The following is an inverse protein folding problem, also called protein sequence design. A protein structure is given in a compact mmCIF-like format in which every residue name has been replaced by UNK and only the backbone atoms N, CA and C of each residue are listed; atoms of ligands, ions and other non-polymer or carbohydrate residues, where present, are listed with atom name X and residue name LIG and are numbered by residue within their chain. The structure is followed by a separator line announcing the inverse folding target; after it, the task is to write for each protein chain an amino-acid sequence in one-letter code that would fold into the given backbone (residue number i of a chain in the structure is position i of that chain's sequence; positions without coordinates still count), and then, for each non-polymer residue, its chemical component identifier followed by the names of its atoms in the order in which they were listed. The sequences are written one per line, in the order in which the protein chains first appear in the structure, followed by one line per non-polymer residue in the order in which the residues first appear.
data_IF_304308790056
#
_entry.id   IF_304308790056
#
_cell.length_a   1.000
_cell.length_b   1.000
_cell.length_c   1.000
_cell.angle_alpha   90.00
_cell.angle_beta   90.00
_cell.angle_gamma   90.00
#
_symmetry.space_group_name_H-M   'P 1'
#
loop_
_entity.id
_entity.type
_entity.pdbx_description
1 polymer ?
#
# COMPACT_ATOMS: atom_id res chain seq x y z
N UNK A 1 8.44 -3.92 3.46
CA UNK A 1 7.15 -4.53 4.66
C UNK A 1 7.60 -5.85 5.17
N UNK A 2 7.09 -6.13 6.25
CA UNK A 2 7.91 -7.26 7.33
C UNK A 2 7.53 -8.72 6.93
N UNK A 3 6.81 -8.90 5.89
CA UNK A 3 6.78 -10.55 5.70
C UNK A 3 8.25 -10.59 4.90
N UNK A 4 8.24 -12.43 5.16
CA UNK A 4 9.86 -12.86 4.94
C UNK A 4 9.38 -14.00 3.85
N UNK A 5 10.74 -14.41 2.94
CA UNK A 5 10.77 -15.80 2.09
C UNK A 5 9.88 -15.15 0.88
N UNK A 6 9.69 -15.91 0.00
CA UNK A 6 8.51 -16.18 -1.15
C UNK A 6 7.51 -15.08 -1.21
N UNK A 7 7.07 -14.01 -1.28
CA UNK A 7 6.22 -13.33 -1.60
C UNK A 7 5.14 -13.07 -2.21
N UNK A 8 3.75 -13.84 -2.48
CA UNK A 8 2.68 -13.72 -3.21
C UNK A 8 1.73 -12.15 -2.88
N UNK A 9 1.96 -11.68 -3.73
CA UNK A 9 1.08 -10.54 -3.81
C UNK A 9 -0.36 -10.36 -2.56
N UNK A 10 -0.08 -9.44 -1.39
CA UNK A 10 -1.13 -9.58 -0.23
C UNK A 10 -2.41 -9.40 -1.02
N UNK A 11 -3.21 -9.14 -2.03
CA UNK A 11 -4.68 -9.10 -2.51
C UNK A 11 -5.00 -10.51 -3.10
N UNK A 12 -3.73 -11.60 -3.35
CA UNK A 12 -3.93 -12.57 -3.64
C UNK A 12 -4.21 -13.88 -3.08
N UNK A 13 -5.11 -14.20 -2.09
CA UNK A 13 -5.16 -15.32 -1.17
C UNK A 13 -3.70 -15.62 -0.77
N UNK A 14 -4.24 -17.20 -0.12
CA UNK A 14 -3.26 -17.67 1.28
C UNK A 14 -2.57 -19.09 1.27
N UNK A 15 -2.88 -19.06 -0.13
CA UNK A 15 -3.01 -20.34 -0.70
C UNK A 15 -0.92 -20.65 -0.57
N UNK A 16 -0.15 -19.95 -0.77
CA UNK A 16 1.03 -19.74 -0.51
C UNK A 16 0.99 -19.12 0.82
N UNK A 17 2.28 -19.91 2.27
CA UNK A 17 2.39 -19.76 3.15
C UNK A 17 3.31 -18.50 2.93
N UNK A 18 2.35 -17.37 4.12
CA UNK A 18 3.23 -16.29 4.38
C UNK A 18 3.71 -16.09 5.32
N UNK A 19 4.99 -15.77 5.86
CA UNK A 19 5.89 -16.06 7.45
C UNK A 19 5.77 -14.06 7.60
N UNK A 20 5.37 -13.63 8.41
CA UNK A 20 5.79 -12.41 8.99
C UNK A 20 7.51 -12.47 9.79
N UNK A 21 8.38 -11.41 9.70
CA UNK A 21 9.37 -11.26 9.90
C UNK A 21 9.17 -10.83 11.93
N UNK A 22 10.51 -11.23 12.77
CA UNK A 22 9.92 -10.93 13.57
C UNK A 22 10.48 -9.80 14.13
N UNK A 23 9.87 -8.48 15.38
CA UNK A 23 9.41 -7.17 15.37
C UNK A 23 11.06 -6.97 15.41
N UNK A 24 12.18 -7.79 16.43
CA UNK A 24 13.55 -7.44 16.42
C UNK A 24 14.24 -7.16 15.12
N UNK A 25 14.07 -8.41 14.35
CA UNK A 25 15.11 -8.65 13.30
C UNK A 25 14.69 -7.57 11.99
N UNK A 26 12.88 -7.10 11.99
CA UNK A 26 12.73 -6.21 10.81
C UNK A 26 12.91 -5.06 12.07
N UNK A 27 13.17 -4.15 13.04
CA UNK A 27 13.36 -3.31 13.55
C UNK A 27 15.07 -3.42 12.97
N UNK A 28 16.21 -4.01 13.51
CA UNK A 28 17.46 -3.83 12.88
C UNK A 28 17.53 -3.85 11.40
N UNK A 29 16.17 -4.05 10.32
CA UNK A 29 16.36 -4.02 9.13
C UNK A 29 16.00 -2.42 8.88
N UNK A 30 15.40 -1.88 9.63
CA UNK A 30 15.29 -0.71 9.52
C UNK A 30 16.35 0.36 10.45
N UNK A 31 16.88 0.06 11.35
CA UNK A 31 17.83 1.07 11.87
C UNK A 31 19.28 0.90 10.69
N UNK A 32 19.33 -0.27 9.83
CA UNK A 32 20.26 -0.51 8.99
C UNK A 32 20.38 0.41 7.86
N UNK A 33 18.56 0.32 7.39
CA UNK A 33 18.28 1.43 6.26
C UNK A 33 18.33 3.14 6.93
N UNK A 34 18.09 3.29 8.03
CA UNK A 34 18.58 4.81 8.58
C UNK A 34 19.97 5.29 8.87
N UNK A 35 20.80 3.86 9.31
CA UNK A 35 22.45 4.46 9.28
C UNK A 35 22.85 4.62 7.59
N UNK A 36 22.32 4.10 6.70
CA UNK A 36 22.95 4.13 5.05
C UNK A 36 21.74 5.65 4.57
N UNK A 37 21.17 5.68 5.16
CA UNK A 37 20.65 7.24 4.44
C UNK A 37 21.88 8.12 4.44
N UNK A 38 21.63 8.88 3.43
CA UNK A 38 22.66 9.92 2.53
C UNK A 38 22.20 11.47 3.16
N UNK A 39 20.87 11.57 3.05
CA UNK A 39 20.63 12.74 3.10
C UNK A 39 18.74 12.37 4.54
N UNK A 40 18.56 13.87 4.92
CA UNK A 40 16.65 13.62 5.75
C UNK A 40 15.92 13.27 4.68
N UNK A 41 16.07 13.70 3.10
CA UNK A 41 15.02 13.88 2.58
C UNK A 41 14.57 12.64 1.91
N UNK A 42 15.20 11.40 2.43
CA UNK A 42 14.99 10.16 1.78
C UNK A 42 13.97 9.71 3.02
N UNK A 43 12.64 8.96 3.24
CA UNK A 43 11.91 8.51 4.42
C UNK A 43 12.14 6.95 3.99
N UNK A 44 12.18 6.52 5.39
CA UNK A 44 12.11 4.82 5.48
C UNK A 44 10.17 4.90 6.31
N UNK A 45 9.53 4.39 5.26
CA UNK A 45 8.17 3.58 5.65
C UNK A 45 7.94 2.55 5.86
N UNK A 46 7.67 1.98 6.87
CA UNK A 46 7.30 0.46 7.95
C UNK A 46 6.23 0.38 7.40
N UNK A 47 6.42 -0.84 6.38
CA UNK A 47 4.54 -1.16 6.00
C UNK A 47 4.75 -2.83 7.13
N UNK A 48 3.11 -2.62 7.78
CA UNK A 48 2.63 -3.82 8.60
C UNK A 48 2.20 -4.60 7.89
N UNK A 49 2.21 -6.18 7.53
CA UNK A 49 1.17 -7.32 6.66
C UNK A 49 0.61 -7.76 7.99
N UNK A 50 0.23 -7.50 9.22
CA UNK A 50 -0.16 -8.28 10.23
C UNK A 50 -1.95 -8.77 10.46
N UNK A 51 -2.31 -6.90 9.51
CA UNK A 51 -3.53 -8.06 9.36
C UNK A 51 -4.15 -8.51 8.47
N UNK A 52 -3.06 -8.04 7.12
CA UNK A 52 -2.96 -9.34 6.09
C UNK A 52 -2.97 -10.37 6.18
N UNK A 53 -2.02 -11.43 7.90
CA UNK A 53 -1.51 -12.39 7.86
C UNK A 53 -2.40 -12.87 9.34
N UNK A 54 -3.70 -12.13 9.73
CA UNK A 54 -4.55 -11.93 10.60
C UNK A 54 -4.11 -12.72 11.92
N UNK A 55 -2.80 -11.81 11.86
CA UNK A 55 -2.28 -11.63 13.51
C UNK A 55 -3.23 -11.01 14.52
N UNK A 56 -3.66 -10.03 13.96
CA UNK A 56 -4.78 -8.95 15.11
C UNK A 56 -4.09 -7.70 14.78
N UNK A 57 -4.89 -6.76 15.85
CA UNK A 57 -5.03 -5.19 15.72
C UNK A 57 -3.77 -5.12 16.84
N UNK A 58 -3.65 -5.93 18.03
CA UNK A 58 -2.72 -5.74 18.91
C UNK A 58 -0.96 -5.80 18.07
N UNK A 59 -1.11 -6.99 17.48
CA UNK A 59 0.15 -7.33 16.95
C UNK A 59 0.90 -5.88 15.93
N UNK A 60 -0.39 -5.80 15.44
CA UNK A 60 -0.30 -4.59 14.31
C UNK A 60 0.10 -3.05 14.84
N UNK A 61 -0.38 -2.87 16.22
CA UNK A 61 0.02 -1.94 17.26
C UNK A 61 1.05 -2.15 17.35
N UNK A 62 1.78 -3.24 18.08
CA UNK A 62 3.05 -3.40 19.06
C UNK A 62 4.11 -3.37 17.64
N UNK A 63 4.20 -3.75 16.77
CA UNK A 63 5.13 -3.74 15.74
C UNK A 63 5.03 -1.75 15.47
N UNK A 64 4.24 -1.29 15.30
CA UNK A 64 4.19 -0.17 14.80
C UNK A 64 4.71 0.78 15.75
N UNK A 65 4.52 0.75 17.26
CA UNK A 65 5.34 0.92 17.71
C UNK A 65 6.81 0.83 18.20
N UNK A 66 7.44 -0.60 17.63
CA UNK A 66 8.50 -1.19 17.78
C UNK A 66 9.54 -0.46 16.91
N UNK A 67 8.48 -0.16 15.50
CA UNK A 67 9.60 0.51 14.42
C UNK A 67 9.14 1.84 14.14
N UNK A 68 8.69 2.70 14.78
CA UNK A 68 8.75 3.90 15.13
C UNK A 68 10.62 4.22 16.43
N UNK A 69 10.40 3.56 17.19
CA UNK A 69 11.18 3.50 18.24
C UNK A 69 12.89 2.74 17.34
N UNK A 70 12.43 1.69 16.29
CA UNK A 70 13.52 1.74 15.65
C UNK A 70 14.19 3.01 14.11
N UNK A 71 13.42 3.50 14.02
CA UNK A 71 13.55 5.20 13.40
C UNK A 71 12.72 4.77 12.09
N UNK A 72 11.98 4.16 12.14
CA UNK A 72 10.59 4.38 10.82
C UNK A 72 10.30 5.95 10.70
N UNK A 73 10.58 6.42 9.94
CA UNK A 73 9.95 7.86 9.34
C UNK A 73 8.28 7.83 9.21
N UNK A 74 8.10 6.80 8.87
CA UNK A 74 6.20 6.44 8.57
C UNK A 74 5.68 4.87 8.99
N UNK A 75 4.24 5.04 8.81
CA UNK A 75 3.67 3.51 9.21
C UNK A 75 2.97 3.05 8.24
N UNK A 76 3.12 2.10 7.46
CA UNK A 76 1.86 1.58 6.36
C UNK A 76 1.06 0.72 6.73
N UNK A 77 -0.07 0.78 7.07
CA UNK A 77 -1.14 -0.51 7.56
C UNK A 77 -1.54 -0.84 6.41
N UNK A 78 -1.79 -2.43 5.96
CA UNK A 78 -2.05 -2.98 4.81
C UNK A 78 -3.80 -3.97 5.42
N UNK A 79 -4.64 -3.99 4.44
CA UNK A 79 -5.95 -4.68 4.64
C UNK A 79 -6.09 -5.42 3.59
N UNK A 80 -7.28 -6.49 3.68
CA UNK A 80 -7.80 -7.51 2.31
C UNK A 80 -9.18 -6.96 2.42
N UNK A 81 -9.55 -6.38 3.53
CA UNK A 81 -11.28 -6.68 4.10
C UNK A 81 -11.71 -5.63 3.18
N UNK A 82 -12.83 -5.38 2.46
CA UNK A 82 -13.39 -4.39 1.63
C UNK A 82 -14.06 -3.45 2.40
N UNK A 83 -14.30 -3.57 4.00
CA UNK A 83 -14.81 -3.01 4.79
C UNK A 83 -13.21 -2.10 5.58
N UNK A 84 -13.76 -0.82 5.27
CA UNK A 84 -12.28 0.08 5.55
C UNK A 84 -12.21 -0.16 7.52
N UNK A 85 -13.16 -0.57 8.18
CA UNK A 85 -12.98 -0.51 9.94
C UNK A 85 -11.94 -1.10 10.34
N UNK A 86 -11.17 -2.08 9.97
CA UNK A 86 -9.95 -2.54 10.91
C UNK A 86 -9.26 -1.56 10.56
N UNK A 87 -9.09 -0.78 9.27
CA UNK A 87 -7.71 0.65 8.88
C UNK A 87 -8.11 1.42 9.94
N UNK A 88 -9.33 1.91 10.37
CA UNK A 88 -9.88 3.46 10.92
C UNK A 88 -9.23 2.76 12.10
N UNK A 89 -9.95 1.73 12.64
CA UNK A 89 -9.27 1.55 14.18
C UNK A 89 -7.91 1.24 14.20
N UNK A 90 -6.70 1.05 13.22
CA UNK A 90 -5.52 0.91 13.40
C UNK A 90 -5.47 2.69 13.41
N UNK A 91 -5.86 3.28 13.16
CA UNK A 91 -5.80 4.45 12.91
C UNK A 91 -5.97 5.30 13.78
N UNK A 92 -7.21 5.13 14.76
CA UNK A 92 -7.71 5.95 15.82
C UNK A 92 -6.77 5.78 16.97
N UNK A 93 -6.71 4.11 16.98
CA UNK A 93 -5.37 3.58 18.13
C UNK A 93 -4.33 4.08 17.88
N UNK A 94 -3.64 3.98 16.85
CA UNK A 94 -2.42 4.40 16.60
C UNK A 94 -2.33 6.17 17.16
N UNK A 95 -3.31 6.28 16.28
CA UNK A 95 -3.09 8.00 16.61
C UNK A 95 -3.42 8.34 18.54
N UNK A 96 -3.85 7.72 19.14
CA UNK A 96 -4.30 8.21 20.55
C UNK A 96 -3.02 7.55 21.52
N UNK A 97 -2.25 7.15 20.77
CA UNK A 97 -0.67 6.92 21.27
C UNK A 97 0.64 8.08 20.74
N UNK A 98 0.34 8.37 18.65
CA UNK A 98 1.62 8.49 18.08
C UNK A 98 0.67 9.94 17.36
N UNK A 99 0.92 10.97 17.44
CA UNK A 99 0.64 12.01 17.25
C UNK A 99 1.07 12.43 15.70
N UNK A 100 2.43 12.06 15.44
CA UNK A 100 3.31 13.20 14.51
C UNK A 100 3.34 11.81 13.87
N UNK A 101 4.12 10.79 13.80
CA UNK A 101 4.75 9.64 12.72
C UNK A 101 3.66 9.66 12.05
N UNK A 102 3.62 9.58 10.38
CA UNK A 102 2.90 10.05 9.67
C UNK A 102 2.36 8.43 9.09
N UNK A 103 1.44 8.59 8.24
CA UNK A 103 0.25 6.75 8.32
C UNK A 103 -0.08 7.02 6.64
N UNK A 104 0.22 5.95 6.29
CA UNK A 104 0.09 5.65 4.62
C UNK A 104 -0.88 4.40 4.60
N UNK A 105 -1.82 4.29 3.75
CA UNK A 105 -2.65 3.01 3.69
C UNK A 105 -2.68 3.18 1.60
N UNK A 106 -2.93 2.00 1.20
CA UNK A 106 -3.29 1.46 -0.05
C UNK A 106 -4.92 1.33 -0.03
N UNK A 107 -5.71 2.08 -0.03
CA UNK A 107 -7.42 1.44 -0.68
C UNK A 107 -7.66 0.94 -1.83
N UNK A 108 -7.09 0.19 -1.89
CA UNK A 108 -7.59 -1.37 -2.91
C UNK A 108 -7.91 -2.27 -3.24
N UNK A 109 -8.72 -2.71 -2.00
CA UNK A 109 -9.62 -3.45 -1.58
C UNK A 109 -10.95 -2.60 -0.71
N UNK A 110 -10.81 -1.50 0.02
CA UNK A 110 -11.41 -0.48 1.00
C UNK A 110 -11.53 0.32 -0.15
N UNK A 111 -12.25 0.61 -1.57
CA UNK A 111 -12.01 1.55 -1.94
C UNK A 111 -13.32 2.74 -2.21
N UNK A 112 -13.86 2.04 -1.06
CA UNK A 112 -15.53 3.14 -0.76
C UNK A 112 -15.20 4.52 0.24
N UNK A 113 -13.76 4.32 0.86
CA UNK A 113 -13.85 5.29 2.04
C UNK A 113 -13.00 6.66 0.85
N UNK A 114 -13.23 7.62 1.47
CA UNK A 114 -12.74 9.14 0.42
C UNK A 114 -11.31 9.41 1.05
N UNK A 115 -10.33 10.14 0.73
CA UNK A 115 -9.47 10.66 1.12
C UNK A 115 -9.82 11.73 2.61
N UNK A 116 -10.76 12.76 2.63
CA UNK A 116 -11.44 13.46 4.03
C UNK A 116 -11.64 12.29 4.96
N UNK A 117 -12.37 11.21 4.28
CA UNK A 117 -12.49 10.33 5.73
C UNK A 117 -11.39 9.86 6.08
N UNK A 118 -10.08 9.66 5.43
CA UNK A 118 -8.87 8.71 5.86
C UNK A 118 -8.04 9.89 6.50
N UNK A 119 -8.17 11.24 6.32
CA UNK A 119 -7.96 12.33 7.16
C UNK A 119 -8.09 12.40 7.98
N UNK A 120 -9.38 12.41 8.66
CA UNK A 120 -10.17 12.29 9.80
C UNK A 120 -9.75 11.80 10.57
N UNK A 121 -9.01 10.35 9.92
CA UNK A 121 -8.58 8.94 11.24
C UNK A 121 -6.67 9.28 11.20
N UNK A 122 -6.36 10.40 10.89
CA UNK A 122 -5.52 11.18 10.85
C UNK A 122 -4.11 10.22 9.94
N UNK A 123 -4.68 9.86 8.64
CA UNK A 123 -4.04 8.83 7.65
C UNK A 123 -3.68 10.76 6.63
N UNK A 124 -1.65 10.36 6.08
CA UNK A 124 -1.18 12.00 5.66
C UNK A 124 -1.25 11.27 4.65
N UNK A 125 -0.78 10.54 4.29
CA UNK A 125 -0.48 9.94 2.63
C UNK A 125 -1.89 8.21 1.83
N UNK A 126 -2.57 8.47 0.77
CA UNK A 126 -3.30 7.76 0.29
C UNK A 126 -2.58 7.18 -0.80
N UNK A 127 -1.82 6.07 -1.14
CA UNK A 127 -1.22 5.49 -2.48
C UNK A 127 -2.48 4.72 -2.93
N UNK A 128 -2.64 5.54 -4.45
CA UNK A 128 -3.28 4.86 -5.49
C UNK A 128 -1.82 3.81 -6.44
N UNK A 129 -2.07 2.28 -5.71
CA UNK A 129 -1.54 1.24 -6.49
C UNK A 129 -1.15 1.06 -7.97
N UNK A 130 -2.40 0.96 -8.66
CA UNK A 130 -2.71 0.06 -9.77
C UNK A 130 -3.97 0.32 -10.45
N UNK A 131 -4.85 1.80 -10.03
CA UNK A 131 -5.55 1.94 -10.72
C UNK A 131 -5.53 2.56 -12.25
N UNK A 132 -4.78 3.51 -12.43
CA UNK A 132 -4.23 3.66 -13.88
C UNK A 132 -3.80 2.86 -14.36
N UNK A 133 -2.77 2.03 -13.87
CA UNK A 133 -1.70 0.76 -15.06
C UNK A 133 -3.09 -0.23 -15.35
N UNK A 134 -4.06 -0.88 -14.37
CA UNK A 134 -4.62 -1.45 -14.72
C UNK A 134 -5.95 -0.54 -16.05
N UNK A 135 -6.41 0.59 -15.49
CA UNK A 135 -7.02 1.34 -17.04
C UNK A 135 -6.60 1.12 -18.21
N UNK A 136 -5.35 1.19 -17.97
CA UNK A 136 -4.29 1.79 -19.38
C UNK A 136 -4.53 0.47 -19.74
N UNK A 137 -3.89 -0.44 -19.21
CA UNK A 137 -4.03 -1.95 -19.51
C UNK A 137 -5.27 -2.66 -20.31
N UNK A 138 -6.43 -1.76 -20.13
CA UNK A 138 -7.44 -2.62 -20.56
C UNK A 138 -7.84 -1.96 -21.61
N UNK A 139 -7.37 -0.26 -22.04
CA UNK A 139 -7.56 0.49 -22.78
C UNK A 139 -6.58 -0.15 -24.24
N UNK A 140 -5.12 -0.71 -24.49
CA UNK A 140 -4.33 -0.91 -25.03
C UNK A 140 -4.78 -2.66 -25.43
N UNK A 141 -5.19 -3.14 -24.81
CA UNK A 141 -5.72 -4.45 -24.90
C UNK A 141 -7.44 -4.10 -26.16
N UNK A 142 -7.74 -3.30 -25.51
CA UNK A 142 -9.24 -2.88 -26.41
C UNK A 142 -8.57 -2.43 -27.84
N UNK A 143 -8.04 -1.59 -27.96
CA UNK A 143 -7.17 -1.37 -28.51
C UNK A 143 -6.47 -2.15 -29.88
N UNK A 144 -5.68 -2.66 -29.52
CA UNK A 144 -4.79 -4.12 -30.19
C UNK A 144 -5.74 -4.54 -30.63
N UNK A 145 -6.93 -5.58 -30.02
CA UNK A 145 -7.54 -6.17 -30.22
C UNK A 145 -8.77 -5.82 -31.74
N UNK A 146 -9.63 -4.66 -31.84
CA UNK A 146 -9.72 -3.94 -32.74
C UNK A 146 -9.00 -3.75 -34.07
N UNK A 147 -7.24 -3.27 -33.70
CA UNK A 147 -6.81 -3.15 -34.83
C UNK A 147 -6.08 -4.70 -35.51
N UNK A 148 -6.17 -5.53 -34.61
CA UNK A 148 -6.00 -7.22 -35.19
C UNK A 148 -7.59 -7.54 -35.92
N UNK A 149 -8.29 -6.81 -35.67
CA UNK A 149 -9.87 -7.45 -36.58
C UNK A 149 -9.88 -6.94 -37.60
N UNK A 150 -9.78 -5.52 -37.81
CA UNK A 150 -10.07 -4.75 -38.47
C UNK A 150 -9.08 -4.39 -39.54
N UNK A 151 -8.25 -5.33 -39.30
CA UNK A 151 -6.34 -4.93 -40.00
C UNK A 151 -6.07 -3.58 -40.08
N UNK A 152 -6.44 -2.46 -39.59
CA UNK A 152 -5.98 -1.05 -39.73
C UNK A 152 -6.32 -0.35 -38.14
N UNK A 153 -6.07 0.83 -38.27
CA UNK A 153 -6.20 1.45 -36.99
C UNK A 153 -7.77 2.61 -36.86
N UNK A 154 -7.71 2.89 -38.02
CA UNK A 154 -8.92 3.96 -38.15
C UNK A 154 -10.18 3.44 -37.43
N UNK A 155 -10.60 2.18 -37.16
CA UNK A 155 -11.52 2.40 -35.88
C UNK A 155 -11.21 2.50 -34.50
N UNK A 156 -9.98 2.64 -33.95
CA UNK A 156 -9.22 3.13 -32.69
C UNK A 156 -9.26 4.86 -32.86
N UNK A 157 -9.25 5.57 -33.83
CA UNK A 157 -8.84 6.94 -33.64
C UNK A 157 -9.66 7.62 -32.99
N UNK A 158 -10.37 7.65 -32.89
CA UNK A 158 -11.76 8.26 -32.00
C UNK A 158 -11.42 7.78 -30.31
N UNK A 159 -10.55 6.75 -29.92
CA UNK A 159 -10.42 6.38 -28.82
C UNK A 159 -8.97 6.94 -28.26
N UNK A 160 -8.15 7.55 -29.15
CA UNK A 160 -6.77 8.05 -29.22
C UNK A 160 -6.76 9.68 -28.66
N UNK A 161 -6.24 9.45 -27.73
CA UNK A 161 -5.91 10.94 -27.23
C UNK A 161 -5.30 11.75 -28.39
N UNK A 162 -5.76 12.67 -29.14
CA UNK A 162 -5.35 13.30 -30.15
C UNK A 162 -4.71 14.25 -29.14
N UNK A 163 -2.62 14.18 -29.57
CA UNK A 163 -2.10 15.47 -28.95
C UNK A 163 -2.15 16.73 -29.42
N UNK A 164 -2.87 17.32 -28.71
CA UNK A 164 -2.90 18.83 -29.19
C UNK A 164 -1.80 19.43 -29.09
N UNK A 165 -0.63 19.76 -30.19
CA UNK A 165 0.32 20.58 -30.33
C UNK A 165 0.03 21.34 -30.19
#
# INVERSE_FOLDING_TARGET
EDKTGPKKNSLFGTDVVQTQDTVEHFSEKIQAAKNAQLTDDFMIIARIESLILERGMQDALDRADAFVKAGADGIMIHSRKKNPGEILEFCDKFRAENKVTPLVVVPTTFNTITEEELAAHGVNLVIYANQLTRSAFVAMQDTAKDILRCHRAKEVEDRLRRNKT
#
